data_IF_582975690513
#
_entry.id   IF_582975690513
#
_cell.length_a   1.000
_cell.length_b   1.000
_cell.length_c   1.000
_cell.angle_alpha   90.00
_cell.angle_beta   90.00
_cell.angle_gamma   90.00
#
_symmetry.space_group_name_H-M   'P 1'
#
loop_
_entity.id
_entity.type
_entity.pdbx_description
1 polymer ?
#
# COMPACT_ATOMS: atom_id res chain seq x y z
N UNK A 1 -36.47 39.40 20.29
CA UNK A 1 -36.92 38.69 19.61
C UNK A 1 -35.62 37.91 19.23
N UNK A 2 -34.83 36.84 20.15
CA UNK A 2 -34.00 35.64 20.07
C UNK A 2 -34.59 34.45 19.05
N UNK A 3 -33.65 33.91 18.10
CA UNK A 3 -34.31 32.62 17.65
C UNK A 3 -33.24 31.56 18.77
N UNK A 4 -34.45 30.77 18.83
CA UNK A 4 -34.24 29.24 19.65
C UNK A 4 -32.78 28.44 18.91
N UNK A 5 -32.08 27.86 20.02
CA UNK A 5 -31.16 27.15 19.41
C UNK A 5 -31.82 25.43 19.51
N UNK A 6 -31.45 24.52 18.36
CA UNK A 6 -32.14 23.31 18.00
C UNK A 6 -30.74 22.84 18.69
N UNK A 7 -30.74 21.51 19.87
CA UNK A 7 -29.98 20.86 20.09
C UNK A 7 -30.04 20.03 19.70
N UNK A 8 -28.95 19.33 18.64
CA UNK A 8 -29.27 17.38 18.41
C UNK A 8 -28.66 16.74 19.16
N UNK A 9 -29.49 15.68 19.52
CA UNK A 9 -29.10 14.81 20.29
C UNK A 9 -28.38 13.14 19.51
N UNK A 10 -26.87 13.40 19.91
CA UNK A 10 -26.30 12.30 19.65
C UNK A 10 -26.67 11.27 20.07
N UNK A 11 -27.40 10.01 19.57
CA UNK A 11 -27.81 8.52 20.18
C UNK A 11 -26.43 7.73 20.01
N UNK A 12 -25.59 7.34 20.99
CA UNK A 12 -24.85 5.95 21.30
C UNK A 12 -25.45 4.87 20.98
N UNK A 13 -24.55 3.70 19.88
CA UNK A 13 -25.11 2.60 20.00
C UNK A 13 -25.19 1.74 20.91
N UNK A 14 -26.12 1.01 21.22
CA UNK A 14 -26.63 0.31 22.28
C UNK A 14 -25.64 -1.57 21.90
N UNK A 15 -24.52 -1.59 22.79
CA UNK A 15 -24.26 -2.80 22.86
C UNK A 15 -25.35 -4.10 23.41
N UNK A 16 -25.95 -4.97 22.69
CA UNK A 16 -25.93 -6.16 22.87
C UNK A 16 -25.38 -7.13 23.72
N UNK A 17 -26.32 -7.32 25.11
CA UNK A 17 -25.70 -8.33 26.24
C UNK A 17 -26.62 -9.18 25.99
N UNK A 18 -26.29 -10.62 25.75
CA UNK A 18 -27.61 -11.73 25.75
C UNK A 18 -27.23 -12.36 26.79
N UNK A 19 -28.32 -11.81 28.14
CA UNK A 19 -28.36 -12.73 29.76
C UNK A 19 -28.95 -13.65 29.09
N UNK A 20 -28.20 -14.92 29.52
CA UNK A 20 -28.89 -16.31 30.22
C UNK A 20 -28.89 -16.28 31.56
N UNK A 21 -30.13 -16.69 32.09
CA UNK A 21 -30.43 -16.83 33.44
C UNK A 21 -30.86 -18.05 33.15
N UNK A 22 -30.15 -18.89 34.14
CA UNK A 22 -30.71 -19.97 34.36
C UNK A 22 -30.30 -20.00 36.35
N UNK A 23 -31.69 -20.10 37.28
CA UNK A 23 -32.02 -20.33 38.07
C UNK A 23 -31.30 -21.71 39.00
N UNK A 24 -30.63 -21.93 39.75
CA UNK A 24 -31.39 -22.38 41.16
C UNK A 24 -30.24 -22.52 42.29
N UNK A 25 -30.23 -22.14 43.17
CA UNK A 25 -29.60 -22.33 44.41
C UNK A 25 -30.12 -23.95 45.13
N UNK A 26 -29.57 -24.35 45.93
CA UNK A 26 -29.65 -24.47 47.60
C UNK A 26 -28.14 -25.04 47.95
N UNK A 27 -28.51 -24.43 49.38
CA UNK A 27 -27.83 -23.46 50.48
C UNK A 27 -27.02 -25.15 51.24
N UNK A 28 -25.72 -24.70 51.57
CA UNK A 28 -24.83 -25.35 53.07
C UNK A 28 -24.61 -26.59 52.69
N UNK A 29 -22.99 -26.37 52.97
CA UNK A 29 -22.12 -26.92 54.22
C UNK A 29 -20.49 -26.48 54.08
N UNK A 30 -20.13 -26.06 55.54
CA UNK A 30 -19.11 -25.42 55.85
C UNK A 30 -18.60 -27.00 55.21
N UNK A 31 -17.22 -26.81 55.20
CA UNK A 31 -15.57 -27.91 55.15
C UNK A 31 -14.22 -27.30 54.85
N UNK A 32 -13.69 -26.62 55.62
CA UNK A 32 -12.36 -26.36 55.85
C UNK A 32 -11.31 -27.48 54.89
N UNK A 33 -11.16 -27.58 53.75
CA UNK A 33 -10.15 -28.14 53.40
C UNK A 33 -8.91 -27.06 52.80
N UNK A 34 -7.85 -27.73 53.00
CA UNK A 34 -6.66 -26.70 52.56
C UNK A 34 -6.37 -26.73 51.13
N UNK A 35 -6.10 -25.56 50.49
CA UNK A 35 -5.76 -25.11 49.49
C UNK A 35 -4.40 -25.99 48.87
N UNK A 36 -4.99 -27.15 48.26
CA UNK A 36 -4.25 -27.85 48.37
C UNK A 36 -3.45 -27.05 46.51
N UNK A 37 -2.18 -26.72 46.93
CA UNK A 37 -1.46 -25.97 45.49
C UNK A 37 -1.71 -27.01 44.05
N UNK A 38 -2.24 -25.60 43.59
CA UNK A 38 -2.05 -25.01 42.05
C UNK A 38 -0.73 -26.38 41.33
N UNK A 39 -0.29 -27.65 41.85
CA UNK A 39 0.61 -27.81 40.88
C UNK A 39 0.77 -27.22 39.85
N UNK A 40 2.16 -26.44 39.42
CA UNK A 40 2.51 -25.90 37.94
C UNK A 40 1.64 -26.67 37.03
N UNK A 41 0.74 -26.48 36.48
CA UNK A 41 0.52 -26.84 34.97
C UNK A 41 1.62 -26.29 34.08
N UNK A 42 2.22 -27.36 33.47
CA UNK A 42 3.56 -27.82 32.86
C UNK A 42 2.74 -26.15 31.72
N UNK A 43 3.75 -25.53 31.65
CA UNK A 43 3.40 -23.89 31.06
C UNK A 43 3.52 -24.81 29.25
N UNK A 44 4.25 -26.09 29.01
CA UNK A 44 4.34 -26.49 28.08
C UNK A 44 3.48 -27.02 27.32
N UNK A 45 1.68 -27.50 27.98
CA UNK A 45 0.60 -28.03 26.74
C UNK A 45 -0.54 -27.18 26.94
N UNK A 46 -0.41 -25.84 26.75
CA UNK A 46 -1.73 -25.29 26.68
C UNK A 46 -1.99 -24.99 24.50
N UNK A 47 -0.78 -25.16 24.14
CA UNK A 47 -0.93 -24.67 23.01
C UNK A 47 -0.82 -26.16 22.41
N UNK A 48 -2.28 -26.66 21.37
CA UNK A 48 -2.63 -27.52 20.62
C UNK A 48 -1.60 -27.26 19.47
N UNK A 49 -1.31 -29.25 19.11
CA UNK A 49 -0.32 -29.58 18.32
C UNK A 49 -0.47 -29.29 16.67
N UNK A 50 -1.60 -28.83 16.08
CA UNK A 50 -1.65 -27.73 15.07
C UNK A 50 -1.34 -26.37 15.02
N UNK A 51 -1.19 -25.93 16.31
CA UNK A 51 -1.23 -23.98 16.42
C UNK A 51 0.07 -24.46 16.73
N UNK A 52 0.96 -25.28 17.70
CA UNK A 52 2.71 -25.74 17.25
C UNK A 52 3.28 -25.63 16.06
N UNK A 53 2.69 -26.46 14.86
CA UNK A 53 3.25 -26.58 13.84
C UNK A 53 3.00 -25.65 13.05
N UNK A 54 1.88 -24.94 12.81
CA UNK A 54 1.65 -23.54 12.49
C UNK A 54 2.68 -22.79 12.50
N UNK A 55 3.31 -22.46 13.93
CA UNK A 55 4.11 -21.59 15.11
C UNK A 55 5.76 -22.09 14.28
N UNK A 56 5.73 -23.08 13.53
CA UNK A 56 6.90 -23.35 13.26
C UNK A 56 7.31 -23.10 11.94
N UNK A 57 6.08 -23.23 10.97
CA UNK A 57 6.26 -22.61 9.86
C UNK A 57 6.28 -20.55 10.03
N UNK A 58 5.75 -20.53 10.49
CA UNK A 58 5.92 -18.68 11.37
C UNK A 58 7.29 -18.55 11.62
N UNK A 59 7.72 -19.10 12.27
CA UNK A 59 9.26 -18.71 12.77
C UNK A 59 10.02 -18.97 11.72
N UNK A 60 9.84 -20.12 10.93
CA UNK A 60 11.12 -20.45 9.79
C UNK A 60 10.88 -18.88 8.78
N UNK A 61 9.87 -18.61 8.47
CA UNK A 61 9.10 -17.52 7.23
C UNK A 61 9.58 -16.45 7.80
N UNK A 62 9.75 -16.15 9.53
CA UNK A 62 10.33 -15.12 10.14
C UNK A 62 11.84 -14.92 10.36
N UNK A 63 12.18 -15.78 10.28
CA UNK A 63 14.29 -16.01 10.50
C UNK A 63 14.31 -15.97 8.83
N UNK A 64 13.90 -16.32 7.83
CA UNK A 64 14.03 -16.04 6.69
C UNK A 64 13.90 -14.38 6.59
N UNK A 65 12.61 -13.50 7.00
CA UNK A 65 12.54 -12.64 6.71
C UNK A 65 13.56 -11.48 7.46
N UNK A 66 14.31 -11.66 8.64
CA UNK A 66 15.10 -10.88 9.03
C UNK A 66 16.16 -11.53 9.12
N UNK A 67 16.16 -11.79 7.92
CA UNK A 67 17.93 -11.95 7.91
C UNK A 67 18.12 -10.21 6.77
N UNK A 68 17.43 -9.78 6.35
CA UNK A 68 17.67 -8.29 5.95
C UNK A 68 16.50 -7.28 6.36
N UNK A 69 17.18 -6.18 6.38
CA UNK A 69 16.93 -4.96 7.03
C UNK A 69 15.91 -4.36 6.45
N UNK A 70 15.09 -4.11 6.90
CA UNK A 70 13.47 -3.28 6.28
C UNK A 70 14.05 -2.31 5.30
N UNK A 71 15.13 -1.61 5.56
CA UNK A 71 15.21 -0.60 3.97
C UNK A 71 15.85 -1.27 2.65
N UNK A 72 15.98 -2.36 2.94
CA UNK A 72 17.18 -3.08 1.84
C UNK A 72 16.63 -4.85 1.50
N UNK A 73 15.43 -4.84 0.87
CA UNK A 73 14.62 -6.48 1.08
C UNK A 73 14.73 -6.22 -0.15
N UNK A 74 15.62 -7.95 -0.94
CA UNK A 74 15.59 -8.89 -1.56
C UNK A 74 14.24 -8.42 -2.13
N UNK A 75 14.04 -8.47 -3.70
CA UNK A 75 12.75 -7.93 -4.71
C UNK A 75 12.82 -9.38 -5.70
N UNK A 76 11.79 -9.82 -6.12
CA UNK A 76 11.69 -11.45 -6.73
C UNK A 76 10.82 -10.76 -7.64
N UNK A 77 11.19 -11.94 -8.86
CA UNK A 77 9.57 -11.47 -10.04
C UNK A 77 8.05 -11.62 -9.84
N UNK A 78 8.18 -12.55 -8.38
CA UNK A 78 6.82 -12.30 -8.41
C UNK A 78 5.80 -11.17 -6.49
N UNK A 79 7.13 -10.50 -6.42
CA UNK A 79 6.69 -9.32 -5.92
C UNK A 79 5.51 -8.29 -6.98
N UNK A 80 4.73 -8.86 -7.44
CA UNK A 80 3.91 -7.73 -8.15
C UNK A 80 3.70 -6.55 -7.52
N UNK A 81 2.98 -6.47 -6.66
CA UNK A 81 2.66 -4.77 -5.88
C UNK A 81 4.05 -4.13 -5.73
N UNK A 82 4.99 -4.69 -5.51
CA UNK A 82 6.39 -4.06 -5.09
C UNK A 82 6.51 -3.58 -6.83
N UNK A 83 7.07 -4.36 -7.77
CA UNK A 83 7.06 -4.40 -9.13
C UNK A 83 6.56 -3.17 -10.43
N UNK A 84 4.91 -3.40 -9.51
CA UNK A 84 4.37 -2.49 -10.29
C UNK A 84 3.90 -1.21 -9.37
N UNK A 85 4.35 -0.34 -8.63
CA UNK A 85 3.58 0.11 -7.71
C UNK A 85 2.76 1.46 -8.22
N UNK A 86 2.57 1.42 -9.52
CA UNK A 86 1.72 2.40 -9.96
C UNK A 86 0.62 1.76 -10.42
N UNK A 87 0.80 0.58 -10.62
CA UNK A 87 -0.68 -0.30 -11.14
C UNK A 87 -1.93 -0.26 -10.72
N UNK A 88 -2.73 0.27 -11.49
CA UNK A 88 -4.59 0.10 -10.75
C UNK A 88 -5.05 -1.14 -10.84
N UNK A 89 -5.87 -1.05 -9.48
CA UNK A 89 -6.28 -2.49 -9.78
C UNK A 89 -8.28 -2.21 -9.50
N UNK A 90 -8.81 -2.36 -10.67
CA UNK A 90 -9.93 -2.71 -11.05
C UNK A 90 -10.77 -3.06 -9.64
N UNK A 91 -12.20 -2.58 -9.21
CA UNK A 91 -12.60 -3.49 -8.56
C UNK A 91 -14.30 -2.97 -8.91
N UNK A 92 -14.58 -4.59 -9.44
CA UNK A 92 -15.88 -4.66 -9.97
C UNK A 92 -16.70 -4.27 -9.15
N UNK A 93 -17.98 -3.61 -8.86
CA UNK A 93 -19.05 -3.62 -8.10
C UNK A 93 -20.43 -3.59 -9.04
N UNK A 94 -21.24 -4.84 -8.17
CA UNK A 94 -22.42 -4.74 -8.40
C UNK A 94 -23.68 -3.85 -8.52
N UNK A 95 -23.98 -3.80 -10.01
CA UNK A 95 -25.52 -2.90 -10.03
C UNK A 95 -26.75 -3.02 -8.84
N UNK A 96 -26.90 -2.20 -7.97
CA UNK A 96 -28.22 -2.15 -7.33
C UNK A 96 -29.54 -2.78 -8.14
N UNK A 97 -29.67 -2.06 -9.47
CA UNK A 97 -30.68 -2.41 -10.39
C UNK A 97 -31.44 -4.21 -10.66
N UNK A 98 -29.81 -4.42 -10.96
CA UNK A 98 -29.67 -5.91 -11.82
C UNK A 98 -28.72 -6.62 -10.79
N UNK A 99 -28.80 -7.86 -10.13
CA UNK A 99 -27.91 -8.51 -9.47
C UNK A 99 -26.94 -9.53 -11.04
N UNK A 100 -27.63 -8.97 -12.06
CA UNK A 100 -26.48 -10.49 -12.92
C UNK A 100 -25.32 -9.30 -13.61
N UNK A 101 -25.60 -7.81 -13.65
CA UNK A 101 -24.55 -6.24 -13.67
C UNK A 101 -23.59 -6.44 -12.62
N UNK A 102 -22.46 -6.37 -13.17
CA UNK A 102 -21.47 -5.35 -12.64
C UNK A 102 -20.81 -4.32 -13.45
N UNK A 103 -20.22 -3.28 -12.58
CA UNK A 103 -19.26 -2.31 -13.58
C UNK A 103 -18.10 -1.91 -12.87
N UNK A 104 -16.51 -1.45 -13.40
CA UNK A 104 -15.36 -0.97 -12.78
C UNK A 104 -15.06 -0.23 -13.80
N UNK A 105 -14.21 0.80 -12.82
CA UNK A 105 -13.66 1.84 -13.36
C UNK A 105 -12.19 1.19 -13.21
N UNK A 106 -11.25 1.46 -14.76
CA UNK A 106 -10.42 0.69 -14.71
C UNK A 106 -9.41 1.77 -15.58
N UNK A 107 -8.07 2.44 -14.51
CA UNK A 107 -7.46 3.14 -14.90
C UNK A 107 -5.78 2.99 -15.81
N UNK A 108 -5.52 3.47 -16.67
CA UNK A 108 -3.91 2.73 -16.79
C UNK A 108 -2.96 2.87 -15.36
N UNK A 109 -3.25 3.70 -14.58
CA UNK A 109 -2.16 4.08 -13.86
C UNK A 109 -2.81 4.58 -12.66
N UNK A 110 -2.48 3.98 -11.43
CA UNK A 110 -3.10 4.50 -9.63
C UNK A 110 -2.02 5.70 -9.25
N UNK A 111 -1.20 5.87 -9.62
CA UNK A 111 -0.40 7.24 -9.38
C UNK A 111 0.28 7.73 -10.91
N UNK A 112 -0.51 8.76 -10.72
CA UNK A 112 -0.70 9.88 -12.23
C UNK A 112 0.15 11.06 -12.09
N UNK A 113 1.37 11.46 -12.96
CA UNK A 113 1.46 12.89 -12.99
C UNK A 113 0.56 13.58 -13.42
N UNK A 114 0.51 15.13 -12.56
CA UNK A 114 0.24 15.97 -13.29
C UNK A 114 -0.02 16.55 -14.67
N UNK A 115 0.98 15.97 -15.26
CA UNK A 115 1.10 17.11 -16.36
C UNK A 115 0.85 16.08 -17.75
N UNK A 116 0.62 14.65 -16.93
CA UNK A 116 0.17 13.40 -17.90
C UNK A 116 -1.26 13.32 -18.41
N UNK A 117 -1.95 12.99 -19.29
CA UNK A 117 -3.22 11.98 -19.15
C UNK A 117 -3.53 10.64 -18.75
N UNK A 118 -4.74 10.62 -18.36
CA UNK A 118 -4.88 9.55 -17.78
C UNK A 118 -5.95 8.66 -18.62
N UNK A 119 -5.33 7.48 -18.92
CA UNK A 119 -6.51 6.56 -19.41
C UNK A 119 -7.58 6.40 -18.51
N UNK A 120 -8.78 6.20 -18.52
CA UNK A 120 -9.94 5.71 -18.35
C UNK A 120 -10.79 5.33 -19.39
N UNK A 121 -11.00 3.59 -18.54
CA UNK A 121 -12.00 3.08 -19.09
C UNK A 121 -13.41 2.62 -18.12
N UNK A 122 -14.75 2.45 -18.25
CA UNK A 122 -15.33 2.00 -18.06
C UNK A 122 -16.30 0.45 -18.30
N UNK A 123 -15.71 -0.45 -17.69
CA UNK A 123 -16.26 -1.79 -17.97
C UNK A 123 -17.57 -2.49 -17.06
N UNK A 124 -18.10 -3.23 -18.08
CA UNK A 124 -19.64 -3.02 -17.60
C UNK A 124 -19.67 -5.09 -17.76
N UNK A 125 -20.19 -6.13 -17.04
CA UNK A 125 -20.18 -7.36 -17.36
C UNK A 125 -21.28 -8.11 -16.89
N UNK A 126 -21.56 -8.68 -17.23
CA UNK A 126 -23.08 -9.72 -16.81
C UNK A 126 -23.66 -10.43 -17.99
N UNK A 127 -24.90 -11.42 -17.26
CA UNK A 127 -25.23 -12.21 -18.45
C UNK A 127 -26.34 -10.87 -18.99
N UNK A 128 -27.15 -10.23 -18.26
CA UNK A 128 -28.00 -9.31 -18.83
C UNK A 128 -27.69 -8.36 -19.62
N UNK A 129 -26.11 -8.19 -19.99
CA UNK A 129 -26.24 -7.40 -21.06
C UNK A 129 -26.35 -7.25 -22.70
N UNK A 130 -27.09 -8.56 -22.87
CA UNK A 130 -27.91 -8.59 -24.28
C UNK A 130 -29.39 -7.77 -24.13
N UNK A 131 -29.71 -7.77 -23.40
CA UNK A 131 -30.61 -6.63 -23.03
C UNK A 131 -30.54 -5.31 -22.30
N UNK A 132 -29.78 -5.13 -21.33
CA UNK A 132 -29.77 -4.16 -20.30
C UNK A 132 -28.07 -3.36 -20.90
N UNK A 133 -28.05 -2.37 -21.45
CA UNK A 133 -26.80 -1.42 -21.76
C UNK A 133 -26.37 -0.48 -21.73
N UNK A 134 -25.41 0.47 -21.62
CA UNK A 134 -25.36 1.38 -21.30
C UNK A 134 -25.44 2.36 -22.57
N UNK A 135 -26.37 3.29 -22.87
CA UNK A 135 -26.32 4.16 -24.11
C UNK A 135 -25.10 5.11 -23.66
N UNK A 136 -24.71 5.79 -22.22
CA UNK A 136 -24.40 7.12 -21.94
C UNK A 136 -23.18 7.04 -20.97
N UNK A 137 -22.42 6.97 -20.91
CA UNK A 137 -21.15 6.92 -19.77
C UNK A 137 -20.77 8.05 -19.17
N UNK A 138 -21.00 8.58 -18.22
CA UNK A 138 -20.41 10.39 -18.26
C UNK A 138 -19.42 10.15 -16.89
N UNK A 139 -17.86 10.49 -17.13
CA UNK A 139 -17.19 10.04 -16.03
C UNK A 139 -16.82 11.95 -15.32
N UNK A 140 -16.95 11.74 -14.21
CA UNK A 140 -16.73 12.99 -13.50
C UNK A 140 -15.30 12.58 -12.69
N UNK A 141 -14.65 13.80 -12.26
CA UNK A 141 -13.65 14.08 -10.83
C UNK A 141 -14.31 14.85 -9.83
N UNK A 142 -14.09 14.43 -8.54
CA UNK A 142 -14.44 14.62 -7.28
C UNK A 142 -13.27 15.39 -6.46
N UNK A 143 -13.37 16.60 -6.34
CA UNK A 143 -12.82 17.69 -5.43
C UNK A 143 -13.26 17.68 -4.49
N UNK A 144 -12.86 17.52 -3.12
CA UNK A 144 -13.55 18.17 -1.93
C UNK A 144 -14.99 18.21 -1.90
N UNK A 145 -15.69 16.76 -2.56
CA UNK A 145 -17.28 17.25 -2.61
C UNK A 145 -17.62 17.99 -3.94
N UNK A 146 -16.98 18.77 -4.81
CA UNK A 146 -17.62 19.34 -6.26
C UNK A 146 -17.25 18.12 -7.16
N UNK A 147 -18.37 18.14 -7.89
CA UNK A 147 -18.15 17.22 -8.98
C UNK A 147 -18.29 17.80 -10.11
N UNK A 148 -17.00 17.72 -11.09
CA UNK A 148 -16.61 18.27 -12.25
C UNK A 148 -17.23 17.32 -13.36
N UNK A 149 -17.58 17.39 -14.41
CA UNK A 149 -17.82 16.56 -15.13
C UNK A 149 -16.51 16.89 -16.44
N UNK A 150 -15.42 15.30 -16.71
CA UNK A 150 -14.58 15.56 -16.94
C UNK A 150 -15.01 14.85 -18.46
N UNK A 151 -15.30 14.16 -19.19
CA UNK A 151 -15.15 13.24 -19.82
C UNK A 151 -16.78 12.54 -20.28
N UNK A 152 -16.92 12.13 -21.55
CA UNK A 152 -17.72 11.59 -21.75
C UNK A 152 -17.39 10.41 -22.82
N UNK A 153 -17.60 8.92 -22.58
CA UNK A 153 -17.14 7.99 -22.27
C UNK A 153 -17.62 7.60 -24.20
N UNK A 154 -17.40 7.52 -25.71
CA UNK A 154 -17.52 7.19 -26.89
C UNK A 154 -17.58 5.83 -27.66
N UNK A 155 -16.37 5.29 -27.00
CA UNK A 155 -15.45 4.43 -27.82
C UNK A 155 -16.35 3.16 -26.96
N UNK A 156 -16.93 2.42 -27.78
CA UNK A 156 -17.10 1.05 -27.07
C UNK A 156 -16.38 0.06 -27.81
N UNK A 157 -15.97 -1.11 -26.89
CA UNK A 157 -15.66 -2.62 -27.55
C UNK A 157 -16.14 -3.31 -26.40
N UNK A 158 -16.52 -4.70 -27.39
CA UNK A 158 -17.54 -5.34 -27.21
C UNK A 158 -16.64 -6.85 -27.08
N UNK A 159 -16.29 -7.76 -25.90
CA UNK A 159 -15.70 -8.68 -25.95
C UNK A 159 -16.29 -9.77 -24.93
N UNK A 160 -16.37 -10.99 -25.29
CA UNK A 160 -16.33 -11.85 -23.63
C UNK A 160 -17.67 -11.82 -22.89
N UNK A 161 -18.84 -11.02 -23.59
CA UNK A 161 -19.81 -10.77 -22.43
C UNK A 161 -19.46 -9.21 -21.78
N UNK A 162 -18.24 -8.56 -22.06
CA UNK A 162 -18.07 -7.29 -21.44
C UNK A 162 -18.02 -6.41 -22.53
N UNK A 163 -18.48 -5.11 -21.89
CA UNK A 163 -18.50 -4.07 -22.73
C UNK A 163 -17.83 -2.81 -21.79
N UNK A 164 -16.79 -2.03 -22.71
CA UNK A 164 -15.87 -1.45 -22.26
C UNK A 164 -16.24 -0.16 -22.83
N UNK A 165 -16.12 1.11 -22.12
CA UNK A 165 -16.29 2.04 -23.07
C UNK A 165 -14.72 2.68 -22.62
N UNK A 166 -14.23 3.64 -23.04
CA UNK A 166 -12.84 4.35 -23.08
C UNK A 166 -12.50 5.30 -23.79
N UNK A 167 -11.97 6.24 -22.93
CA UNK A 167 -11.35 7.86 -22.95
C UNK A 167 -10.43 8.20 -22.62
N UNK A 168 -9.83 9.36 -22.77
CA UNK A 168 -8.69 10.01 -21.90
C UNK A 168 -9.19 11.03 -21.15
N UNK A 169 -8.92 11.08 -19.64
CA UNK A 169 -8.55 12.72 -19.47
C UNK A 169 -7.45 13.27 -19.66
N UNK A 170 -8.12 14.60 -19.90
CA UNK A 170 -6.89 15.90 -20.28
C UNK A 170 -6.04 16.55 -18.65
N UNK A 171 -4.68 16.45 -19.33
CA UNK A 171 -4.02 17.12 -17.96
C UNK A 171 -4.56 18.26 -17.27
N UNK A 172 -4.88 18.68 -18.33
CA UNK A 172 -5.39 20.45 -17.65
C UNK A 172 -6.63 20.04 -16.24
N UNK A 173 -7.49 19.15 -16.51
CA UNK A 173 -8.59 18.99 -15.09
C UNK A 173 -7.43 18.94 -13.86
N UNK A 174 -6.50 18.36 -13.82
CA UNK A 174 -5.51 18.33 -12.90
C UNK A 174 -4.98 19.15 -12.11
N UNK A 175 -4.86 20.54 -13.15
CA UNK A 175 -4.10 21.93 -12.65
C UNK A 175 -4.79 22.37 -11.20
N UNK A 176 -6.04 22.20 -11.42
CA UNK A 176 -6.55 22.88 -10.51
C UNK A 176 -7.66 21.97 -8.79
N UNK A 177 -6.85 20.39 -8.94
CA UNK A 177 -6.89 19.82 -8.23
C UNK A 177 -5.47 20.20 -7.12
N UNK A 178 -5.98 20.66 -5.68
CA UNK A 178 -5.23 20.81 -4.75
C UNK A 178 -5.09 18.95 -3.79
N UNK A 179 -6.24 18.14 -4.06
CA UNK A 179 -5.94 17.09 -3.39
C UNK A 179 -5.10 16.22 -3.57
N UNK A 180 -4.23 15.33 -2.83
CA UNK A 180 -3.44 14.27 -4.03
C UNK A 180 -4.14 12.94 -4.36
N UNK A 181 -5.03 12.57 -3.48
CA UNK A 181 -6.01 11.74 -3.81
C UNK A 181 -7.50 12.17 -4.27
N UNK A 182 -7.80 11.43 -5.66
CA UNK A 182 -9.08 12.14 -6.57
C UNK A 182 -10.10 10.98 -6.68
N UNK A 183 -11.17 11.28 -6.41
CA UNK A 183 -12.51 10.09 -6.69
C UNK A 183 -12.50 11.03 -8.28
N UNK A 184 -12.59 9.22 -8.79
CA UNK A 184 -13.45 9.58 -10.40
C UNK A 184 -14.89 9.00 -9.82
N UNK A 185 -15.59 9.28 -10.65
CA UNK A 185 -17.34 8.80 -10.71
C UNK A 185 -17.60 8.73 -11.89
N UNK A 186 -17.85 7.30 -12.22
CA UNK A 186 -18.53 7.14 -13.57
C UNK A 186 -20.44 6.72 -13.45
N UNK A 187 -20.92 7.64 -13.95
CA UNK A 187 -22.36 7.71 -14.13
C UNK A 187 -23.19 6.27 -15.67
N UNK A 188 -23.15 5.55 -15.59
CA UNK A 188 -24.05 5.15 -16.74
C UNK A 188 -25.81 5.36 -16.54
N UNK A 189 -26.36 5.89 -17.93
CA UNK A 189 -27.41 5.62 -18.00
C UNK A 189 -27.88 4.60 -19.19
N UNK A 190 -28.74 3.54 -18.32
CA UNK A 190 -28.88 2.56 -19.78
C UNK A 190 -30.35 2.61 -20.49
N UNK A 191 -30.65 1.66 -21.32
CA UNK A 191 -31.31 1.74 -22.01
C UNK A 191 -33.17 1.82 -21.42
N UNK A 192 -33.14 1.41 -20.39
CA UNK A 192 -34.34 0.80 -19.43
C UNK A 192 -34.44 1.82 -18.68
N UNK A 193 -33.85 2.80 -18.91
CA UNK A 193 -34.27 4.24 -18.29
C UNK A 193 -33.43 4.11 -16.46
N UNK A 194 -32.67 3.12 -16.44
CA UNK A 194 -31.96 2.61 -15.10
C UNK A 194 -31.11 3.48 -15.14
N UNK A 195 -30.46 4.18 -13.75
CA UNK A 195 -28.96 4.43 -13.19
C UNK A 195 -27.61 3.94 -12.31
N UNK A 196 -26.68 3.93 -13.17
CA UNK A 196 -25.85 3.36 -12.11
C UNK A 196 -24.52 4.36 -11.80
N UNK A 197 -24.11 4.18 -10.57
CA UNK A 197 -22.51 5.26 -10.29
C UNK A 197 -21.53 4.21 -9.75
N UNK A 198 -20.49 4.16 -10.16
CA UNK A 198 -18.91 3.91 -9.84
C UNK A 198 -18.51 4.34 -9.27
N UNK A 199 -17.44 4.28 -8.92
CA UNK A 199 -16.58 5.15 -8.67
C UNK A 199 -14.64 4.48 -8.28
N UNK A 200 -13.98 5.04 -8.70
CA UNK A 200 -12.52 4.83 -8.42
C UNK A 200 -11.49 5.90 -7.92
N UNK A 201 -10.47 5.59 -7.12
CA UNK A 201 -9.42 6.75 -6.10
C UNK A 201 -8.35 6.49 -6.97
N UNK A 202 -7.71 7.65 -7.47
CA UNK A 202 -6.25 7.32 -8.12
C UNK A 202 -5.81 8.27 -7.15
N UNK A 203 -4.36 8.54 -7.27
CA UNK A 203 -3.43 9.01 -6.40
C UNK A 203 -2.51 10.14 -7.74
N UNK A 204 -2.67 12.02 -7.48
CA UNK A 204 -1.54 12.67 -8.55
C UNK A 204 -0.48 12.95 -7.77
N UNK A 205 0.50 13.19 -8.37
CA UNK A 205 2.27 13.16 -7.86
C UNK A 205 1.80 14.31 -7.64
N UNK A 206 2.57 14.80 -6.26
CA UNK A 206 3.02 16.27 -6.45
C UNK A 206 4.41 16.14 -6.26
N UNK A 207 3.80 18.12 -5.71
CA UNK A 207 5.77 18.55 -6.32
C UNK A 207 5.96 18.96 -4.53
N UNK A 208 5.99 18.33 -3.63
CA UNK A 208 6.65 18.65 -2.63
C UNK A 208 8.01 18.62 -2.26
N UNK A 209 8.49 17.32 -2.93
CA UNK A 209 10.20 16.73 -3.81
C UNK A 209 10.34 16.28 -4.79
N UNK A 210 11.18 16.99 -5.31
CA UNK A 210 11.45 16.19 -6.43
C UNK A 210 12.93 15.50 -6.89
N UNK A 211 12.96 14.29 -6.95
CA UNK A 211 14.07 14.11 -7.15
C UNK A 211 14.67 14.32 -8.60
N UNK A 212 15.99 14.99 -8.49
CA UNK A 212 16.71 15.39 -9.63
C UNK A 212 17.76 14.69 -9.98
N UNK A 213 18.28 14.13 -8.79
CA UNK A 213 20.01 12.98 -9.48
C UNK A 213 20.47 12.33 -8.82
N UNK A 214 20.67 11.12 -8.71
CA UNK A 214 21.95 10.31 -7.62
C UNK A 214 23.22 10.47 -8.09
N UNK A 215 24.07 10.63 -7.02
CA UNK A 215 25.19 10.83 -6.69
C UNK A 215 26.21 9.62 -7.10
N UNK A 216 27.46 10.23 -6.95
CA UNK A 216 28.06 8.36 -7.31
C UNK A 216 27.80 7.50 -6.16
N UNK A 217 28.04 6.37 -6.13
CA UNK A 217 27.62 5.59 -5.12
C UNK A 217 28.85 5.01 -4.15
N UNK A 218 29.37 4.84 -3.20
CA UNK A 218 30.28 4.79 -2.50
C UNK A 218 29.96 3.12 -1.14
N UNK A 219 30.55 2.77 -0.77
CA UNK A 219 30.73 1.19 0.24
C UNK A 219 31.00 2.05 1.81
N UNK A 220 30.12 1.82 2.45
CA UNK A 220 30.22 2.67 4.06
C UNK A 220 29.74 1.25 4.86
N UNK A 221 30.79 0.39 5.50
CA UNK A 221 30.68 -0.27 6.47
C UNK A 221 29.65 -2.05 5.35
N UNK A 222 29.02 -2.05 5.47
CA UNK A 222 28.13 -3.25 4.95
C UNK A 222 26.87 -2.76 4.07
N UNK A 223 26.79 -1.37 3.64
CA UNK A 223 26.30 -0.79 2.95
C UNK A 223 26.83 -0.49 1.50
N UNK A 224 26.07 -0.39 0.69
CA UNK A 224 26.22 0.16 -0.94
C UNK A 224 25.26 1.72 -0.70
N UNK A 225 26.08 2.95 -0.28
CA UNK A 225 25.34 4.16 0.21
C UNK A 225 25.21 4.92 -1.46
N UNK A 226 23.86 5.26 -1.80
CA UNK A 226 23.58 6.23 -2.83
C UNK A 226 22.64 7.46 -2.30
N UNK A 227 23.77 8.53 -2.54
CA UNK A 227 23.21 9.55 -2.50
C UNK A 227 22.38 10.39 -3.35
N UNK A 228 20.83 10.91 -2.79
CA UNK A 228 19.82 11.22 -3.52
C UNK A 228 19.72 12.54 -3.17
N UNK A 229 19.53 13.45 -4.24
CA UNK A 229 19.46 15.11 -4.38
C UNK A 229 18.13 15.09 -4.43
N UNK A 230 17.33 16.35 -3.67
CA UNK A 230 15.89 16.75 -4.33
C UNK A 230 15.79 17.96 -4.41
N UNK A 231 15.11 18.52 -5.05
CA UNK A 231 14.26 19.94 -5.03
C UNK A 231 13.30 20.16 -4.09
N UNK A 232 13.32 20.71 -3.19
CA UNK A 232 12.16 20.53 -1.88
C UNK A 232 11.39 21.86 -1.89
N UNK A 233 10.44 21.52 -2.56
CA UNK A 233 9.03 23.04 -2.00
C UNK A 233 8.68 22.81 -0.31
N UNK A 234 7.96 21.48 -0.02
CA UNK A 234 7.97 21.70 0.99
C UNK A 234 8.28 20.40 2.28
N UNK A 235 9.27 21.45 2.97
CA UNK A 235 9.78 20.54 4.18
C UNK A 235 9.35 19.71 4.98
N UNK A 236 10.02 18.82 5.32
CA UNK A 236 9.41 17.83 6.26
C UNK A 236 9.94 16.20 6.27
N UNK A 237 9.69 15.12 6.77
CA UNK A 237 10.08 13.61 6.65
C UNK A 237 9.43 13.00 5.75
N UNK A 238 10.35 12.86 4.53
CA UNK A 238 10.08 12.08 3.84
C UNK A 238 10.48 10.35 4.07
N UNK A 239 9.95 9.85 3.31
CA UNK A 239 9.50 8.45 2.62
C UNK A 239 9.74 7.79 1.60
N UNK A 240 11.12 7.79 0.94
CA UNK A 240 11.58 7.51 -0.48
C UNK A 240 11.50 5.46 -0.37
N UNK A 241 10.88 4.92 -1.19
CA UNK A 241 10.69 3.68 -1.80
C UNK A 241 11.22 3.92 -3.37
N UNK A 242 12.06 2.93 -3.85
CA UNK A 242 12.76 2.68 -4.76
C UNK A 242 12.86 0.63 -5.19
N UNK A 243 13.43 0.49 -6.30
CA UNK A 243 13.43 -0.27 -6.67
C UNK A 243 14.84 -0.91 -7.82
N UNK A 244 15.53 -1.07 -7.05
CA UNK A 244 17.23 -1.86 -7.46
C UNK A 244 17.23 -3.43 -8.54
N UNK A 245 17.60 -2.60 -9.68
CA UNK A 245 17.76 -3.84 -10.65
C UNK A 245 19.06 -4.51 -11.17
N UNK A 246 19.60 -5.14 -11.92
CA UNK A 246 20.45 -5.29 -12.50
C UNK A 246 20.46 -4.11 -13.52
N UNK A 247 21.23 -3.79 -14.08
CA UNK A 247 21.31 -2.83 -14.96
C UNK A 247 21.54 -3.62 -16.42
N UNK A 248 22.11 -4.64 -16.85
CA UNK A 248 21.73 -5.74 -17.78
C UNK A 248 21.14 -6.44 -18.31
N UNK A 249 20.83 -7.10 -17.11
CA UNK A 249 19.65 -8.37 -17.15
C UNK A 249 18.40 -8.19 -16.48
N UNK A 250 18.37 -6.99 -16.21
CA UNK A 250 16.82 -6.31 -15.47
C UNK A 250 16.40 -7.11 -14.60
N UNK A 251 17.08 -8.53 -13.69
CA UNK A 251 16.65 -8.71 -12.94
C UNK A 251 16.38 -8.06 -11.49
N UNK A 252 15.14 -8.10 -10.81
CA UNK A 252 15.30 -7.54 -9.53
C UNK A 252 15.91 -8.19 -8.56
N UNK A 253 17.08 -6.88 -7.81
CA UNK A 253 17.77 -7.27 -7.15
C UNK A 253 17.61 -6.58 -5.46
N UNK A 254 16.55 -5.45 -5.03
CA UNK A 254 16.21 -4.85 -4.00
C UNK A 254 14.86 -4.01 -4.01
N UNK A 255 14.14 -4.35 -3.06
CA UNK A 255 13.32 -2.81 -2.98
C UNK A 255 13.85 -1.73 -1.78
N UNK A 256 13.99 -0.88 -1.55
CA UNK A 256 14.01 0.26 -0.61
C UNK A 256 13.44 0.81 -0.31
N UNK A 257 13.85 0.76 0.74
CA UNK A 257 12.54 1.85 1.51
C UNK A 257 13.49 2.91 2.76
N UNK A 258 14.12 4.18 2.47
CA UNK A 258 14.33 4.69 3.55
C UNK A 258 13.91 6.09 3.41
N UNK A 259 13.99 6.56 4.78
CA UNK A 259 13.41 8.13 5.26
C UNK A 259 14.44 8.92 6.28
N UNK A 260 14.48 9.96 5.57
CA UNK A 260 15.31 10.89 6.27
C UNK A 260 14.11 12.53 5.84
N UNK A 261 15.10 14.02 6.39
CA UNK A 261 14.19 14.97 7.07
C UNK A 261 14.92 15.52 5.84
N UNK A 262 14.17 16.09 4.86
CA UNK A 262 14.66 16.68 3.78
C UNK A 262 13.78 18.20 4.40
N UNK A 263 14.81 19.40 3.88
CA UNK A 263 14.92 20.71 3.43
C UNK A 263 15.33 21.38 2.32
N UNK A 264 15.02 22.90 2.37
CA UNK A 264 16.19 23.63 1.42
C UNK A 264 17.28 23.65 1.19
N UNK A 265 17.84 23.36 2.39
CA UNK A 265 19.28 23.43 2.72
C UNK A 265 19.56 22.30 2.83
N UNK A 266 19.31 21.30 3.59
CA UNK A 266 19.20 19.86 3.75
C UNK A 266 18.85 19.27 2.28
N UNK A 267 18.75 18.88 1.58
CA UNK A 267 18.30 18.40 0.45
C UNK A 267 18.62 16.70 -0.48
N UNK A 268 19.31 16.34 0.54
CA UNK A 268 20.17 14.91 -0.20
C UNK A 268 20.35 13.80 0.88
N UNK A 269 19.33 12.89 0.52
CA UNK A 269 19.07 11.93 1.12
C UNK A 269 19.82 10.73 0.48
N UNK A 270 20.15 9.66 1.81
CA UNK A 270 21.02 8.23 1.61
C UNK A 270 20.04 7.31 1.78
N UNK A 271 19.97 6.44 0.23
CA UNK A 271 19.34 5.22 0.05
C UNK A 271 20.47 4.26 0.19
N UNK A 272 20.03 3.67 1.20
CA UNK A 272 21.24 2.10 1.62
C UNK A 272 20.53 1.03 1.33
N UNK A 273 21.72 0.44 0.72
CA UNK A 273 21.74 -0.92 0.29
C UNK A 273 22.63 -2.12 0.97
N UNK A 274 22.13 -3.23 2.20
CA UNK A 274 22.65 -4.26 2.84
C UNK A 274 23.35 -5.06 1.48
N UNK A 275 24.58 -5.18 1.92
CA UNK A 275 25.69 -6.05 1.13
C UNK A 275 24.95 -7.80 0.93
N UNK A 276 24.30 -8.28 2.44
CA UNK A 276 23.35 -9.08 2.58
C UNK A 276 22.24 -9.69 1.00
N UNK A 277 21.42 -8.25 0.66
CA UNK A 277 20.80 -8.32 -0.30
C UNK A 277 21.75 -8.65 -1.52
N UNK A 278 22.68 -8.01 -1.67
CA UNK A 278 23.45 -7.64 -2.99
C UNK A 278 23.90 -9.18 -3.01
N UNK A 279 24.37 -9.44 -1.81
CA UNK A 279 25.15 -11.40 -2.06
C UNK A 279 23.98 -12.06 -2.16
N UNK A 280 22.58 -12.17 -2.11
CA UNK A 280 22.05 -13.19 -1.98
C UNK A 280 21.22 -13.07 -3.47
N UNK A 281 21.74 -12.33 -4.63
CA UNK A 281 20.98 -12.40 -5.80
C UNK A 281 22.81 -12.06 -6.55
N UNK A 282 23.79 -12.05 -6.18
CA UNK A 282 25.02 -12.25 -6.75
C UNK A 282 25.81 -11.21 -7.58
N UNK A 283 25.06 -10.03 -7.80
CA UNK A 283 25.13 -9.11 -8.91
C UNK A 283 26.06 -8.23 -7.99
N UNK A 284 26.93 -7.47 -9.41
CA UNK A 284 28.10 -6.75 -8.17
C UNK A 284 28.00 -5.30 -9.03
N UNK A 285 26.66 -5.20 -9.73
CA UNK A 285 26.43 -3.77 -10.54
C UNK A 285 27.27 -4.08 -11.95
N UNK A 286 26.91 -2.93 -12.83
CA UNK A 286 26.10 -1.71 -12.68
C UNK A 286 24.78 -1.68 -12.19
N UNK A 287 23.87 -1.01 -11.62
CA UNK A 287 22.87 -0.86 -10.99
C UNK A 287 21.95 0.03 -12.12
N UNK A 288 20.56 0.02 -12.04
CA UNK A 288 19.22 0.78 -12.70
C UNK A 288 18.72 0.88 -11.41
N UNK A 289 18.19 2.40 -10.94
CA UNK A 289 17.12 2.73 -9.65
C UNK A 289 15.99 3.33 -10.48
N UNK A 290 14.88 2.31 -10.01
CA UNK A 290 14.04 3.17 -10.67
C UNK A 290 12.38 3.10 -9.59
N UNK A 291 11.20 2.91 -9.63
CA UNK A 291 10.19 2.69 -9.27
C UNK A 291 9.80 4.04 -8.06
N UNK A 292 10.35 5.17 -8.45
CA UNK A 292 10.40 5.96 -7.45
C UNK A 292 8.87 6.77 -6.90
N UNK A 293 8.66 5.84 -5.34
CA UNK A 293 7.85 6.61 -4.69
C UNK A 293 7.75 7.41 -3.70
N UNK A 294 7.94 8.63 -3.56
CA UNK A 294 8.27 9.87 -2.37
C UNK A 294 7.24 10.28 -1.99
N UNK A 295 6.93 10.01 -0.38
CA UNK A 295 5.91 10.39 0.40
C UNK A 295 6.48 11.37 1.55
N UNK A 296 5.90 12.34 1.58
CA UNK A 296 6.14 13.73 2.43
C UNK A 296 5.17 13.04 4.13
N UNK A 297 5.51 12.49 4.78
CA UNK A 297 4.72 12.22 6.52
C UNK A 297 3.88 13.60 6.45
N UNK A 298 2.62 13.38 7.39
CA UNK A 298 1.80 14.51 8.02
C UNK A 298 3.13 15.09 9.46
N UNK A 299 3.36 15.65 9.37
CA UNK A 299 3.53 16.69 10.37
C UNK A 299 2.85 16.70 12.25
N UNK A 300 1.34 16.98 11.44
CA UNK A 300 0.97 16.29 13.00
C UNK A 300 -0.67 15.85 12.41
N UNK A 301 -1.07 15.01 13.43
CA UNK A 301 -2.39 14.48 13.23
C UNK A 301 -3.89 15.20 12.39
N UNK A 302 -3.79 14.98 11.67
CA UNK A 302 -4.69 15.85 10.63
C UNK A 302 -4.33 16.48 9.35
N UNK A 303 -2.66 16.38 9.76
CA UNK A 303 -2.29 17.08 8.40
C UNK A 303 -2.27 15.79 7.08
N UNK A 304 -2.79 16.58 6.13
CA UNK A 304 -2.21 15.76 4.51
C UNK A 304 -1.09 15.36 4.14
N UNK A 305 -0.66 14.06 3.54
CA UNK A 305 0.29 13.53 3.42
C UNK A 305 0.81 13.78 1.99
N UNK A 306 1.81 14.44 1.68
CA UNK A 306 2.22 15.14 0.75
C UNK A 306 2.84 13.68 -0.44
N UNK A 307 3.07 14.18 -1.25
CA UNK A 307 3.76 13.66 -2.58
C UNK A 307 4.40 14.16 -3.45
N UNK A 308 5.65 13.43 -3.53
CA UNK A 308 7.26 14.05 -4.12
C UNK A 308 7.19 13.03 -5.71
N UNK A 309 7.87 13.66 -6.67
CA UNK A 309 8.26 12.51 -7.86
C UNK A 309 9.33 12.51 -8.18
N UNK A 310 9.81 11.85 -9.30
CA UNK A 310 11.60 12.00 -9.71
C UNK A 310 11.23 12.64 -11.15
N UNK A 311 12.67 13.23 -11.36
CA UNK A 311 12.79 13.82 -13.09
C UNK A 311 13.03 13.13 -13.99
N UNK A 312 13.39 11.93 -13.67
CA UNK A 312 14.16 10.85 -14.59
C UNK A 312 13.31 9.48 -14.45
N UNK A 313 12.46 8.15 -14.88
CA UNK A 313 11.95 7.10 -14.48
C UNK A 313 13.75 6.07 -14.09
N UNK A 314 14.74 6.77 -14.70
CA UNK A 314 15.76 5.71 -13.99
C UNK A 314 17.16 6.05 -13.81
N UNK A 315 17.89 5.89 -12.54
CA UNK A 315 19.24 5.69 -12.67
C UNK A 315 20.45 5.20 -12.65
N UNK A 316 21.39 5.62 -12.79
CA UNK A 316 22.36 4.50 -12.85
C UNK A 316 23.07 4.56 -11.94
N UNK A 317 23.45 3.36 -11.12
CA UNK A 317 23.78 3.38 -9.94
C UNK A 317 24.99 2.61 -9.94
N UNK A 318 26.58 3.03 -10.03
CA UNK A 318 27.81 2.12 -9.48
C UNK A 318 27.74 0.77 -8.35
N UNK A 319 28.27 0.17 -8.81
CA UNK A 319 28.43 -1.20 -8.39
C UNK A 319 29.86 -1.40 -7.52
N UNK A 320 30.10 -2.54 -6.56
CA UNK A 320 31.39 -2.50 -6.04
C UNK A 320 31.37 -4.31 -5.88
N UNK A 321 32.64 -4.65 -6.33
CA UNK A 321 32.81 -6.04 -5.88
C UNK A 321 32.54 -6.30 -4.10
N UNK A 322 32.30 -7.29 -3.85
CA UNK A 322 31.69 -7.73 -2.31
C UNK A 322 33.05 -7.74 -1.70
N UNK A 323 34.28 -7.67 -2.08
CA UNK A 323 35.19 -7.88 -0.77
C UNK A 323 35.50 -6.11 -0.51
N UNK A 324 34.84 -5.28 -1.18
CA UNK A 324 34.45 -3.96 -0.50
C UNK A 324 33.94 -3.66 0.65
N UNK A 325 32.95 -4.45 0.84
CA UNK A 325 31.40 -4.30 1.77
C UNK A 325 32.53 -5.05 3.02
N UNK A 326 32.25 -4.68 4.61
CA UNK A 326 32.13 -5.62 5.40
C UNK A 326 31.21 -6.64 5.38
N UNK A 327 31.92 -7.92 6.19
CA UNK A 327 31.29 -9.04 6.16
C UNK A 327 30.26 -9.74 7.39
N UNK A 328 29.81 -8.45 7.91
CA UNK A 328 29.11 -8.48 8.49
C UNK A 328 27.61 -9.03 8.21
N UNK A 329 27.48 -9.81 9.08
CA UNK A 329 25.46 -9.74 9.01
C UNK A 329 24.68 -9.03 9.13
N UNK A 330 23.72 -8.43 8.76
CA UNK A 330 22.44 -7.72 9.53
C UNK A 330 21.72 -8.15 10.99
N UNK A 331 22.01 -7.97 11.85
CA UNK A 331 21.14 -7.99 12.63
C UNK A 331 20.14 -7.28 13.38
N UNK A 332 18.97 -7.42 13.76
CA UNK A 332 18.22 -6.45 14.26
C UNK A 332 17.80 -7.15 15.46
N UNK A 333 18.21 -6.86 17.23
CA UNK A 333 18.07 -7.26 18.54
C UNK A 333 16.89 -7.86 19.20
N UNK A 334 15.63 -6.58 18.24
CA UNK A 334 14.68 -6.63 18.68
C UNK A 334 13.48 -7.62 17.30
N UNK A 335 14.75 -8.11 16.56
CA UNK A 335 13.87 -9.10 15.50
C UNK A 335 14.20 -10.69 16.14
N UNK A 336 15.36 -10.67 16.62
CA UNK A 336 15.98 -11.36 17.09
C UNK A 336 15.28 -12.27 18.64
N UNK A 337 14.98 -11.36 19.43
CA UNK A 337 13.50 -11.35 20.47
C UNK A 337 12.66 -12.11 19.94
N UNK A 338 12.37 -11.25 19.12
CA UNK A 338 11.17 -12.00 18.23
C UNK A 338 11.18 -13.50 18.05
N UNK A 339 11.93 -13.71 16.90
CA UNK A 339 12.60 -15.05 17.07
C UNK A 339 12.79 -15.92 17.89
N UNK A 340 13.38 -15.80 18.80
CA UNK A 340 13.25 -16.67 20.14
C UNK A 340 12.11 -16.88 20.96
N UNK A 341 11.48 -15.77 20.81
CA UNK A 341 9.80 -16.21 21.45
C UNK A 341 8.66 -16.99 20.38
N UNK A 342 8.69 -16.87 19.24
CA UNK A 342 8.05 -17.59 18.15
C UNK A 342 8.83 -19.12 18.26
N UNK A 343 10.47 -19.38 18.07
CA UNK A 343 11.06 -20.66 18.25
C UNK A 343 10.40 -21.18 19.45
N UNK A 344 10.67 -20.99 20.62
CA UNK A 344 9.81 -20.72 22.17
C UNK A 344 8.62 -21.62 21.89
N UNK A 345 7.71 -20.87 21.63
CA UNK A 345 6.27 -21.44 21.05
C UNK A 345 6.20 -22.64 20.11
N UNK A 346 7.05 -22.41 19.32
CA UNK A 346 6.92 -23.53 18.03
C UNK A 346 7.17 -25.02 19.41
N UNK A 347 8.11 -24.98 20.28
CA UNK A 347 8.58 -25.56 20.79
C UNK A 347 9.96 -26.16 20.21
N UNK A 348 10.67 -25.12 19.68
CA UNK A 348 12.57 -25.39 19.06
C UNK A 348 12.92 -24.53 20.20
N UNK A 349 13.95 -25.75 20.48
CA UNK A 349 15.30 -25.22 21.13
C UNK A 349 16.31 -24.62 20.74
#
# INVERSE_FOLDING_TARGET
KEPSSVQSTYQKPVKNVIVNDVESRPTTSTDSQPLQLIKAVNQDNWISEGVRLQMVDVSQTYQENIRYPKYSKPLHKNDWNLLNPRAFVPKSTPLDFNEGLSAAIVLSEYIVNRDENLEVSVQVSGEALNNVTPEFVSVYVSDKGKQTKALELSSVVSSDGMLTYSGSLDKAIFSDIENSEVILIAELDFNNDEQAKVSAVFKLMGTDATLTSISDSFVEGAHLTIPASFDVSSPGYYRVEANLFDKESQEPISHLNSSFLLTKRENTGMLKIHASTLRSKGFIGPYSLTDFNITRRPAKPGDKTGYGRSEEESFTVGGFDFSFYSQEDYVDPKNQQRLEFLQKMAGIR
#
